data_IF_054441939896
#
_entry.id   IF_054441939896
#
_cell.length_a   1.000
_cell.length_b   1.000
_cell.length_c   1.000
_cell.angle_alpha   90.00
_cell.angle_beta   90.00
_cell.angle_gamma   90.00
#
_symmetry.space_group_name_H-M   'P 1'
#
loop_
_entity.id
_entity.type
_entity.pdbx_description
1 polymer ?
#
# COMPACT_ATOMS: atom_id res chain seq x y z
N UNK A 1 3.98 26.28 -48.24
CA UNK A 1 4.36 24.39 -47.73
C UNK A 1 4.53 23.69 -48.44
N UNK A 2 4.44 24.40 -49.81
CA UNK A 2 5.06 23.31 -50.86
C UNK A 2 6.84 23.63 -50.87
N UNK A 3 7.60 24.47 -50.64
CA UNK A 3 8.92 24.48 -50.77
C UNK A 3 9.42 23.46 -49.69
N UNK A 4 8.72 23.52 -48.28
CA UNK A 4 9.59 22.70 -47.30
C UNK A 4 9.27 21.10 -47.77
N UNK A 5 8.56 21.37 -48.14
CA UNK A 5 8.31 19.69 -48.50
C UNK A 5 9.03 19.00 -49.75
N UNK A 6 9.34 20.20 -51.16
CA UNK A 6 10.81 19.69 -51.78
C UNK A 6 11.59 19.48 -51.44
N UNK A 7 11.91 20.24 -50.42
CA UNK A 7 13.29 20.47 -49.44
C UNK A 7 13.36 19.01 -48.77
N UNK A 8 12.56 18.71 -48.57
CA UNK A 8 12.98 16.82 -47.82
C UNK A 8 12.92 16.12 -48.44
N UNK A 9 11.86 15.81 -49.64
CA UNK A 9 12.12 14.84 -50.88
C UNK A 9 13.99 14.64 -51.25
N UNK A 10 14.11 16.34 -51.55
CA UNK A 10 15.05 16.89 -52.03
C UNK A 10 16.72 16.13 -51.32
N UNK A 11 16.89 16.30 -50.13
CA UNK A 11 17.53 16.27 -49.24
C UNK A 11 17.28 14.35 -48.74
N UNK A 12 16.17 13.51 -49.35
CA UNK A 12 16.06 12.22 -48.82
C UNK A 12 15.58 11.65 -47.49
N UNK A 13 15.42 12.87 -46.67
CA UNK A 13 14.96 12.76 -45.22
C UNK A 13 13.89 11.63 -44.91
N UNK A 14 12.91 11.71 -45.94
CA UNK A 14 11.79 10.59 -45.75
C UNK A 14 12.66 9.10 -46.05
N UNK A 15 13.70 8.96 -46.51
CA UNK A 15 14.67 7.24 -46.92
C UNK A 15 15.06 7.27 -45.81
N UNK A 16 16.04 8.17 -44.57
CA UNK A 16 16.44 8.31 -43.76
C UNK A 16 15.82 7.77 -42.81
N UNK A 17 14.62 8.40 -42.54
CA UNK A 17 13.57 8.49 -41.27
C UNK A 17 12.97 6.94 -41.63
N UNK A 18 13.26 6.63 -43.03
CA UNK A 18 11.81 5.04 -42.93
C UNK A 18 12.91 3.91 -42.66
N UNK A 19 13.81 4.48 -43.46
CA UNK A 19 15.04 3.10 -43.10
C UNK A 19 15.53 3.20 -41.09
N UNK A 20 15.36 4.22 -41.08
CA UNK A 20 16.00 4.16 -39.46
C UNK A 20 14.89 3.53 -38.71
N UNK A 21 13.50 4.01 -38.45
CA UNK A 21 12.09 3.62 -38.14
C UNK A 21 12.25 1.83 -38.45
N UNK A 22 12.74 1.07 -39.72
CA UNK A 22 12.58 -0.25 -39.74
C UNK A 22 13.98 -0.95 -39.04
N UNK A 23 14.79 -0.32 -39.07
CA UNK A 23 16.14 -0.68 -37.59
C UNK A 23 16.09 -1.03 -36.70
N UNK A 24 15.02 0.62 -36.40
CA UNK A 24 15.06 0.68 -34.68
C UNK A 24 13.82 -0.79 -34.20
N UNK A 25 12.70 -0.63 -35.01
CA UNK A 25 12.14 -2.02 -34.83
C UNK A 25 12.22 -2.96 -34.58
N UNK A 26 13.23 -3.40 -35.82
CA UNK A 26 14.08 -4.37 -35.43
C UNK A 26 14.97 -4.89 -34.58
N UNK A 27 15.76 -3.99 -33.77
CA UNK A 27 16.33 -3.36 -32.80
C UNK A 27 15.72 -3.44 -31.41
N UNK A 28 14.61 -3.24 -31.79
CA UNK A 28 13.61 -3.40 -30.08
C UNK A 28 13.00 -4.69 -30.12
N UNK A 29 12.57 -5.11 -31.44
CA UNK A 29 12.44 -6.81 -31.33
C UNK A 29 13.27 -7.80 -30.88
N UNK A 30 14.51 -7.96 -31.33
CA UNK A 30 15.86 -8.51 -30.77
C UNK A 30 15.74 -8.40 -29.82
N UNK A 31 15.99 -6.79 -29.01
CA UNK A 31 16.17 -6.72 -27.74
C UNK A 31 15.03 -7.20 -26.86
N UNK A 32 14.03 -7.22 -26.77
CA UNK A 32 12.70 -8.21 -26.53
C UNK A 32 13.17 -9.38 -26.32
N UNK A 33 12.94 -10.01 -27.13
CA UNK A 33 13.44 -11.59 -27.20
C UNK A 33 14.77 -12.11 -26.42
N UNK A 34 15.85 -11.27 -26.48
CA UNK A 34 16.95 -11.28 -25.54
C UNK A 34 16.55 -11.06 -23.78
N UNK A 35 15.61 -9.59 -24.35
CA UNK A 35 15.92 -9.50 -22.64
C UNK A 35 14.99 -10.48 -21.64
N UNK A 36 14.30 -11.14 -22.73
CA UNK A 36 13.17 -12.11 -22.22
C UNK A 36 14.38 -13.36 -22.06
N UNK A 37 15.28 -13.61 -22.76
CA UNK A 37 15.84 -15.17 -22.92
C UNK A 37 16.69 -14.58 -21.79
N UNK A 38 17.45 -13.98 -21.54
CA UNK A 38 18.33 -13.30 -20.83
C UNK A 38 18.03 -13.26 -18.81
N UNK A 39 16.75 -12.95 -18.89
CA UNK A 39 16.37 -12.34 -17.60
C UNK A 39 16.22 -11.05 -17.39
N UNK A 40 16.75 -10.06 -18.06
CA UNK A 40 16.93 -8.80 -18.55
C UNK A 40 15.44 -8.25 -18.03
N UNK A 41 15.77 -6.99 -16.90
CA UNK A 41 14.71 -6.01 -16.67
C UNK A 41 14.10 -5.23 -17.69
N UNK A 42 12.46 -4.84 -17.51
CA UNK A 42 12.31 -4.08 -18.55
C UNK A 42 12.85 -2.34 -18.92
N UNK A 43 12.98 -2.13 -17.45
CA UNK A 43 14.44 -1.38 -18.10
C UNK A 43 15.49 -1.19 -19.12
N UNK A 44 15.91 -2.13 -19.69
CA UNK A 44 16.87 -2.17 -20.30
C UNK A 44 16.12 -2.27 -22.23
N UNK A 45 15.12 -2.92 -22.00
CA UNK A 45 14.19 -2.46 -22.90
C UNK A 45 13.52 -1.04 -23.70
N UNK A 46 13.13 -0.29 -22.40
CA UNK A 46 12.94 1.12 -22.35
C UNK A 46 13.88 2.03 -22.37
N UNK A 47 15.01 1.82 -21.75
CA UNK A 47 16.34 2.92 -21.96
C UNK A 47 16.48 2.47 -23.71
N UNK A 48 16.89 1.56 -24.00
CA UNK A 48 16.91 1.49 -25.50
C UNK A 48 15.65 2.15 -26.24
N UNK A 49 14.76 1.64 -26.35
CA UNK A 49 13.45 2.56 -26.90
C UNK A 49 13.73 4.33 -27.08
N UNK A 50 14.21 5.14 -25.53
CA UNK A 50 14.65 6.40 -25.45
C UNK A 50 15.90 6.73 -26.56
N UNK A 51 16.60 6.03 -26.40
CA UNK A 51 18.01 5.77 -27.40
C UNK A 51 17.53 6.01 -28.82
N UNK A 52 16.88 4.77 -28.77
CA UNK A 52 16.73 5.25 -30.99
C UNK A 52 15.47 6.21 -31.28
N UNK A 53 14.54 6.50 -29.88
CA UNK A 53 13.90 7.61 -30.25
C UNK A 53 14.37 8.93 -30.36
N UNK A 54 15.64 9.13 -29.43
CA UNK A 54 16.56 10.20 -29.60
C UNK A 54 17.65 10.24 -31.16
N UNK A 55 17.93 9.04 -31.32
CA UNK A 55 18.67 8.96 -32.34
C UNK A 55 18.25 8.83 -33.51
N UNK A 56 16.74 9.15 -33.92
CA UNK A 56 15.50 9.28 -34.81
C UNK A 56 15.72 10.62 -35.24
N UNK A 57 15.74 11.53 -33.87
CA UNK A 57 15.96 12.92 -34.02
C UNK A 57 17.22 13.57 -34.60
N UNK A 58 18.21 12.46 -34.00
CA UNK A 58 19.98 12.87 -34.62
C UNK A 58 20.35 12.68 -35.79
N UNK A 59 19.20 11.75 -36.77
CA UNK A 59 19.46 10.96 -37.97
C UNK A 59 18.57 12.08 -39.21
N UNK A 60 17.29 12.46 -38.27
CA UNK A 60 16.82 13.69 -38.98
C UNK A 60 17.51 14.87 -39.55
N UNK A 61 18.12 15.40 -38.33
CA UNK A 61 19.31 16.61 -38.77
C UNK A 61 20.17 16.32 -39.31
N UNK A 62 21.04 15.03 -38.94
CA UNK A 62 21.98 14.69 -40.04
C UNK A 62 21.62 14.67 -41.21
N UNK A 63 20.16 14.06 -41.76
CA UNK A 63 19.46 14.14 -43.27
C UNK A 63 19.15 15.06 -44.00
N UNK A 64 18.72 16.21 -42.68
CA UNK A 64 18.60 17.77 -43.33
C UNK A 64 20.19 18.40 -43.89
N UNK A 65 21.29 18.33 -42.94
CA UNK A 65 22.17 18.81 -43.35
C UNK A 65 22.92 18.34 -44.29
N UNK A 66 23.21 16.85 -44.66
CA UNK A 66 24.21 16.08 -45.10
C UNK A 66 23.21 15.30 -46.37
N UNK A 67 21.99 15.10 -46.29
CA UNK A 67 21.06 13.97 -47.12
C UNK A 67 21.29 14.48 -49.12
N UNK A 68 22.01 15.73 -49.53
CA UNK A 68 21.86 16.32 -50.98
C UNK A 68 23.64 16.26 -51.34
N UNK A 69 24.60 16.41 -50.71
CA UNK A 69 25.97 16.62 -50.93
C UNK A 69 26.95 15.69 -49.94
N UNK A 70 28.26 15.49 -51.08
CA UNK A 70 29.24 15.09 -49.93
C UNK A 70 30.41 15.92 -48.90
N UNK A 71 31.44 15.20 -47.94
CA UNK A 71 31.77 15.50 -47.21
C UNK A 71 31.62 16.85 -47.04
N UNK A 72 30.96 17.68 -46.53
CA UNK A 72 31.54 19.21 -45.92
C UNK A 72 31.45 19.05 -44.12
N UNK A 73 32.51 20.15 -43.20
CA UNK A 73 32.87 20.28 -42.44
C UNK A 73 31.38 20.43 -41.50
N UNK A 74 31.44 19.93 -39.98
CA UNK A 74 30.01 20.17 -39.35
C UNK A 74 30.01 21.76 -39.17
N UNK A 75 28.79 21.91 -39.32
CA UNK A 75 28.47 23.33 -38.29
C UNK A 75 28.11 23.66 -37.18
N UNK A 76 28.49 24.54 -36.78
CA UNK A 76 28.95 24.66 -35.08
C UNK A 76 27.30 24.72 -34.90
N UNK A 77 26.64 25.31 -35.57
CA UNK A 77 24.72 24.57 -34.91
C UNK A 77 24.33 23.33 -35.68
N UNK A 78 25.29 22.49 -36.53
CA UNK A 78 24.89 20.90 -36.24
C UNK A 78 25.39 20.61 -35.36
N UNK A 79 26.76 20.70 -34.52
CA UNK A 79 27.10 19.99 -33.58
C UNK A 79 26.84 20.78 -32.25
N UNK A 80 25.56 21.58 -31.97
CA UNK A 80 24.80 22.33 -31.00
C UNK A 80 23.65 21.48 -30.84
N UNK A 81 22.96 21.23 -31.60
CA UNK A 81 21.87 20.30 -31.78
C UNK A 81 22.02 18.78 -31.58
N UNK A 82 23.19 18.42 -32.25
CA UNK A 82 23.62 16.67 -31.81
C UNK A 82 23.80 16.50 -29.99
N UNK A 83 24.40 17.85 -29.38
CA UNK A 83 24.75 18.09 -28.48
C UNK A 83 23.50 17.73 -27.60
N UNK A 84 22.45 18.20 -27.61
CA UNK A 84 21.27 18.66 -27.14
C UNK A 84 20.33 17.56 -27.13
N UNK A 85 20.16 16.83 -28.35
CA UNK A 85 19.42 15.74 -28.47
C UNK A 85 20.54 14.45 -27.73
N UNK A 86 21.32 14.14 -27.73
CA UNK A 86 22.18 13.06 -26.93
C UNK A 86 21.87 13.77 -24.90
N UNK A 87 22.42 15.08 -24.89
CA UNK A 87 22.16 14.94 -23.68
C UNK A 87 20.24 14.97 -22.90
N UNK A 88 19.39 15.48 -23.96
CA UNK A 88 18.23 15.22 -23.52
C UNK A 88 17.66 13.68 -23.53
N UNK A 89 18.76 12.88 -24.67
CA UNK A 89 18.45 11.25 -24.79
C UNK A 89 18.80 10.78 -23.62
N UNK A 90 20.18 11.02 -23.04
CA UNK A 90 20.88 10.40 -21.53
C UNK A 90 20.15 10.79 -20.69
N UNK A 91 19.64 11.91 -20.23
CA UNK A 91 18.86 12.61 -18.93
C UNK A 91 17.14 11.81 -19.13
N UNK A 92 16.61 12.19 -20.39
CA UNK A 92 15.37 10.98 -20.77
C UNK A 92 15.78 8.91 -20.09
N UNK A 93 16.96 8.69 -20.74
CA UNK A 93 17.20 7.05 -20.31
C UNK A 93 17.17 7.21 -18.88
N UNK A 94 17.98 8.39 -18.21
CA UNK A 94 18.34 7.97 -16.21
C UNK A 94 17.23 8.78 -15.69
N UNK A 95 15.87 9.63 -16.48
CA UNK A 95 14.98 9.38 -16.22
C UNK A 95 13.85 8.52 -15.78
N UNK A 96 13.61 7.79 -16.89
CA UNK A 96 12.64 7.33 -17.33
C UNK A 96 13.08 5.58 -17.45
N UNK A 97 14.18 5.59 -17.46
CA UNK A 97 15.37 3.89 -17.16
C UNK A 97 15.80 3.39 -15.82
N UNK A 98 15.37 4.52 -14.53
CA UNK A 98 15.15 4.25 -13.59
C UNK A 98 14.15 3.17 -13.60
N UNK A 99 14.06 1.97 -12.72
CA UNK A 99 12.90 1.04 -12.68
C UNK A 99 12.20 1.64 -11.82
N UNK A 100 10.95 1.70 -12.20
CA UNK A 100 10.26 2.67 -11.00
C UNK A 100 10.07 1.55 -9.97
N UNK A 101 10.98 1.84 -8.98
CA UNK A 101 10.60 1.94 -7.54
C UNK A 101 10.07 2.18 -7.05
N UNK A 102 8.15 2.35 -7.27
CA UNK A 102 7.26 2.00 -6.57
C UNK A 102 7.78 2.07 -4.84
N UNK A 103 8.75 1.98 -4.68
CA UNK A 103 9.21 2.54 -3.54
C UNK A 103 9.04 4.29 -3.40
N UNK A 104 8.25 4.59 -2.41
CA UNK A 104 8.58 5.82 -1.99
C UNK A 104 9.43 5.82 -0.78
N UNK A 105 10.72 5.70 -1.14
CA UNK A 105 11.05 6.50 -0.20
C UNK A 105 10.76 7.44 0.20
N UNK A 106 10.16 7.03 1.82
CA UNK A 106 9.30 8.59 2.96
C UNK A 106 10.41 8.69 2.98
N UNK A 107 10.84 10.22 2.89
CA UNK A 107 12.05 11.04 3.15
C UNK A 107 11.85 10.50 4.44
N UNK A 108 13.28 9.86 4.98
CA UNK A 108 13.55 10.06 6.57
C UNK A 108 13.22 11.51 7.09
N UNK A 109 13.13 12.75 6.77
CA UNK A 109 13.15 14.35 7.39
C UNK A 109 11.69 14.60 6.84
N UNK A 110 10.45 13.40 6.25
CA UNK A 110 8.93 13.84 6.46
C UNK A 110 8.71 13.38 7.93
N UNK A 111 8.35 14.87 8.27
CA UNK A 111 8.04 14.66 10.10
C UNK A 111 6.35 13.93 9.87
N UNK A 112 6.45 12.34 10.07
CA UNK A 112 5.55 11.70 10.39
C UNK A 112 5.15 11.92 12.06
N UNK A 113 3.95 12.21 12.22
CA UNK A 113 3.24 12.43 13.70
C UNK A 113 2.89 11.11 13.77
N UNK A 114 3.68 10.51 14.79
CA UNK A 114 3.58 9.12 15.56
C UNK A 114 2.27 8.77 16.40
N UNK A 115 1.26 7.77 16.50
CA UNK A 115 0.10 8.17 16.83
C UNK A 115 -0.19 6.44 17.18
N UNK A 116 -0.44 6.37 18.61
CA UNK A 116 -1.00 4.76 19.52
C UNK A 116 -2.28 4.68 19.79
N UNK A 117 -3.58 4.20 19.42
CA UNK A 117 -4.78 3.80 20.15
C UNK A 117 -4.84 3.28 20.95
N UNK A 118 -5.19 3.29 22.14
CA UNK A 118 -4.98 2.36 23.09
C UNK A 118 -6.39 1.69 23.53
N UNK A 119 -6.53 0.43 23.85
CA UNK A 119 -8.12 -0.42 23.97
C UNK A 119 -8.55 0.58 24.50
N UNK A 120 -9.95 0.63 23.87
CA UNK A 120 -10.88 1.46 24.84
C UNK A 120 -11.06 0.73 25.88
N UNK A 121 -11.58 1.88 27.17
CA UNK A 121 -12.14 1.26 28.62
C UNK A 121 -13.89 1.27 28.31
N UNK A 122 -14.39 0.22 28.50
CA UNK A 122 -15.70 0.09 28.82
C UNK A 122 -16.42 -0.52 30.20
N UNK A 123 -17.61 -0.38 30.38
CA UNK A 123 -18.08 -1.27 31.51
C UNK A 123 -17.52 -2.31 31.95
N UNK A 124 -17.30 -3.11 32.95
CA UNK A 124 -17.31 -4.36 33.44
C UNK A 124 -17.99 -5.26 33.27
N UNK A 125 -18.22 -6.32 33.15
CA UNK A 125 -19.46 -7.31 33.23
C UNK A 125 -19.78 -8.14 31.74
N UNK A 126 -19.60 -7.68 30.83
CA UNK A 126 -20.82 -8.23 29.50
C UNK A 126 -19.88 -8.52 28.28
N UNK A 127 -19.13 -10.51 28.18
CA UNK A 127 -18.54 -10.46 26.58
C UNK A 127 -19.24 -9.92 25.57
N UNK A 128 -20.43 -9.75 25.57
CA UNK A 128 -20.92 -9.51 24.39
C UNK A 128 -20.01 -7.79 23.98
N UNK A 129 -20.00 -7.20 25.05
CA UNK A 129 -19.15 -5.99 24.60
C UNK A 129 -17.31 -5.86 24.66
N UNK A 130 -17.00 -7.39 24.80
CA UNK A 130 -15.41 -7.25 24.67
C UNK A 130 -15.12 -7.18 23.11
N UNK A 131 -15.80 -8.58 22.60
CA UNK A 131 -15.86 -8.61 20.85
C UNK A 131 -15.76 -7.17 20.30
N UNK A 132 -16.79 -6.55 21.06
CA UNK A 132 -17.35 -5.83 20.02
C UNK A 132 -16.56 -3.99 20.04
N UNK A 133 -15.82 -3.95 21.27
CA UNK A 133 -14.95 -2.74 21.96
C UNK A 133 -14.05 -3.38 21.10
N UNK A 134 -13.59 -4.31 21.45
CA UNK A 134 -12.18 -4.69 20.35
C UNK A 134 -12.64 -4.67 19.17
N UNK A 135 -13.54 -4.41 18.56
CA UNK A 135 -13.62 -4.24 17.26
C UNK A 135 -13.72 -2.86 16.47
N UNK A 136 -14.35 -2.08 17.34
CA UNK A 136 -14.26 -0.43 17.32
C UNK A 136 -12.60 -0.21 17.46
N UNK A 137 -12.45 -0.60 18.36
CA UNK A 137 -10.67 -0.25 18.34
C UNK A 137 -10.15 -0.06 17.10
N UNK A 138 -9.94 -1.54 16.42
CA UNK A 138 -9.47 -1.72 15.30
C UNK A 138 -10.07 -0.84 14.08
N UNK A 139 -11.32 -1.05 13.80
CA UNK A 139 -11.91 0.28 13.51
C UNK A 139 -11.42 1.71 13.38
N UNK A 140 -11.30 1.89 14.72
CA UNK A 140 -10.50 3.74 15.06
C UNK A 140 -9.02 3.31 13.87
N UNK A 141 -8.69 2.60 14.98
CA UNK A 141 -7.10 2.46 14.15
C UNK A 141 -7.09 2.16 12.68
N UNK A 142 -7.70 1.48 11.91
CA UNK A 142 -7.91 1.31 10.07
C UNK A 142 -8.21 2.78 9.94
N UNK A 143 -8.61 3.80 10.64
CA UNK A 143 -9.37 4.37 9.88
C UNK A 143 -8.27 6.33 9.78
N UNK A 144 -7.95 5.90 11.21
CA UNK A 144 -6.19 6.83 11.01
C UNK A 144 -5.33 6.34 10.46
N UNK A 145 -5.45 5.56 10.08
CA UNK A 145 -4.14 4.55 9.59
C UNK A 145 -4.15 4.98 8.20
N UNK A 146 -5.53 5.14 7.36
CA UNK A 146 -5.26 5.94 5.95
C UNK A 146 -4.93 7.61 5.67
N UNK A 147 -4.49 7.92 6.67
CA UNK A 147 -3.85 9.39 6.86
C UNK A 147 -2.44 9.12 6.71
N UNK A 148 -1.84 9.09 5.61
CA UNK A 148 -0.06 8.85 5.24
C UNK A 148 0.46 10.07 6.08
N UNK A 149 0.10 10.79 6.52
CA UNK A 149 1.06 12.38 7.31
C UNK A 149 1.04 11.78 8.54
N UNK A 150 0.25 10.61 9.61
CA UNK A 150 0.28 9.53 10.29
C UNK A 150 0.98 8.40 10.33
N UNK A 151 2.06 8.21 11.26
CA UNK A 151 2.42 6.96 11.03
C UNK A 151 1.58 6.21 13.20
N UNK A 152 0.56 4.96 12.32
CA UNK A 152 -0.23 5.07 13.43
C UNK A 152 -0.15 3.13 13.88
N UNK A 153 0.47 3.40 14.91
CA UNK A 153 0.81 1.89 15.41
C UNK A 153 -0.44 0.67 15.53
N UNK A 154 -0.18 -0.57 15.23
CA UNK A 154 -0.94 -1.52 15.18
C UNK A 154 -1.42 -2.21 15.94
N UNK A 155 -3.30 -2.06 16.16
CA UNK A 155 -3.88 -2.77 17.03
C UNK A 155 -2.89 -4.21 17.80
N UNK A 156 -1.95 -4.90 17.40
CA UNK A 156 -1.78 -5.48 18.02
C UNK A 156 -0.46 -5.36 19.03
N UNK A 157 0.13 -4.81 18.35
CA UNK A 157 1.07 -3.63 19.96
C UNK A 157 0.28 -2.83 20.82
N UNK A 158 -0.73 -2.19 20.32
CA UNK A 158 -1.05 -1.68 21.42
C UNK A 158 -1.98 -2.19 22.15
N UNK A 159 -2.20 -3.46 21.78
CA UNK A 159 -3.64 -4.42 22.62
C UNK A 159 -2.54 -4.81 23.54
N UNK A 160 -0.87 -4.99 24.08
CA UNK A 160 -0.13 -5.28 25.16
C UNK A 160 -0.53 -4.28 26.07
N UNK A 161 -0.89 -3.22 26.05
CA UNK A 161 -1.57 -2.09 27.52
C UNK A 161 -2.65 -2.06 27.89
N UNK A 162 -3.84 -2.75 27.60
CA UNK A 162 -5.00 -2.71 27.72
C UNK A 162 -5.20 -3.07 29.22
N UNK A 163 -4.37 -3.75 30.07
CA UNK A 163 -4.12 -3.95 31.44
C UNK A 163 -2.98 -3.31 32.12
N UNK A 164 -2.70 -2.27 31.75
CA UNK A 164 -1.06 -1.91 31.86
C UNK A 164 -1.24 -0.92 32.68
N UNK A 165 -0.26 -0.81 33.80
CA UNK A 165 -0.28 0.41 35.11
C UNK A 165 0.94 1.44 34.30
N UNK A 166 1.55 1.29 33.01
CA UNK A 166 2.36 1.91 32.94
C UNK A 166 1.54 3.49 32.04
N UNK A 167 2.44 4.39 32.90
CA UNK A 167 2.38 6.03 32.64
C UNK A 167 2.22 6.27 30.45
N UNK A 168 1.41 6.78 30.56
CA UNK A 168 1.55 7.45 28.85
C UNK A 168 2.84 7.83 28.51
N UNK A 169 3.77 8.70 28.79
CA UNK A 169 5.36 9.07 28.44
C UNK A 169 6.00 7.52 28.43
N UNK A 170 5.96 6.24 29.25
CA UNK A 170 6.62 4.92 29.35
C UNK A 170 6.13 4.15 28.14
N UNK A 171 4.81 4.03 27.71
CA UNK A 171 4.01 3.44 26.58
C UNK A 171 4.17 4.13 25.21
N UNK A 172 4.23 5.40 25.14
CA UNK A 172 4.64 6.41 23.89
C UNK A 172 6.52 6.11 23.67
N UNK A 173 7.54 5.37 24.39
CA UNK A 173 8.74 5.40 24.78
C UNK A 173 9.08 3.81 24.05
N UNK A 174 7.85 3.27 24.66
CA UNK A 174 8.34 1.86 23.90
C UNK A 174 7.93 1.53 22.84
N UNK A 175 6.59 2.06 22.33
CA UNK A 175 5.89 2.15 21.01
C UNK A 175 6.72 2.94 20.18
N UNK A 176 7.40 4.23 20.55
CA UNK A 176 7.78 5.14 19.90
C UNK A 176 7.22 6.01 19.09
N UNK A 177 6.32 5.92 20.08
CA UNK A 177 5.07 7.53 19.51
C UNK A 177 5.51 8.75 20.36
N UNK A 178 4.49 9.85 19.08
CA UNK A 178 4.63 11.32 19.47
C UNK A 178 3.51 11.55 20.67
N UNK A 179 2.32 11.18 20.58
CA UNK A 179 1.04 11.09 20.84
C UNK A 179 0.17 9.58 20.85
N UNK A 180 -0.47 9.44 21.77
CA UNK A 180 -1.32 8.89 22.50
C UNK A 180 -2.85 8.99 22.63
N UNK A 181 -3.86 8.44 21.89
CA UNK A 181 -5.27 8.14 21.95
C UNK A 181 -5.40 7.24 22.84
N UNK A 182 -6.19 7.60 24.20
CA UNK A 182 -7.21 6.91 25.09
C UNK A 182 -8.54 7.22 24.64
N UNK A 183 -9.62 6.12 24.86
CA UNK A 183 -10.79 5.91 24.48
C UNK A 183 -11.60 5.41 25.60
N UNK A 184 -13.07 5.89 25.45
CA UNK A 184 -13.70 5.01 26.33
C UNK A 184 -15.49 4.54 25.59
N UNK A 185 -15.73 3.75 25.41
CA UNK A 185 -16.98 3.09 24.65
C UNK A 185 -18.44 2.45 25.85
N UNK A 186 -19.24 3.04 25.42
CA UNK A 186 -20.16 2.67 26.06
C UNK A 186 -21.70 1.90 24.50
N UNK A 187 -22.44 1.14 24.83
CA UNK A 187 -22.86 0.61 23.45
C UNK A 187 -24.70 0.25 23.85
N UNK A 188 -25.33 1.65 24.69
CA UNK A 188 -26.33 1.82 24.80
C UNK A 188 -27.79 1.65 23.26
N UNK A 189 -28.17 -0.29 23.74
CA UNK A 189 -28.69 -0.87 22.71
C UNK A 189 -28.23 -0.67 21.61
N UNK A 190 -29.31 -0.03 20.26
CA UNK A 190 -28.51 0.52 18.91
C UNK A 190 -27.85 1.09 18.74
N UNK A 191 -27.15 1.79 19.60
CA UNK A 191 -26.24 2.91 19.84
C UNK A 191 -25.13 2.45 20.45
N UNK A 192 -23.94 3.38 19.72
CA UNK A 192 -22.59 3.52 19.83
C UNK A 192 -22.68 5.10 20.60
N UNK A 193 -21.43 4.79 22.28
CA UNK A 193 -20.94 6.47 22.58
C UNK A 193 -19.79 6.07 22.66
N UNK A 194 -18.87 7.29 22.31
CA UNK A 194 -17.06 7.60 22.58
C UNK A 194 -16.61 8.31 23.13
N UNK A 195 -15.74 8.35 23.93
CA UNK A 195 -15.45 9.45 24.42
C UNK A 195 -13.97 9.36 24.01
N UNK A 196 -13.28 10.26 23.24
CA UNK A 196 -12.05 10.51 22.80
C UNK A 196 -10.79 11.60 23.43
N UNK A 197 -9.87 11.13 23.70
CA UNK A 197 -8.80 11.97 24.59
C UNK A 197 -7.32 11.83 23.50
N UNK A 198 -6.99 13.21 22.96
CA UNK A 198 -5.37 13.29 22.46
C UNK A 198 -4.65 13.38 23.16
N UNK A 199 -3.46 12.75 23.72
CA UNK A 199 -2.36 12.98 24.67
C UNK A 199 -1.07 12.71 23.90
N UNK A 200 -0.46 14.59 24.15
CA UNK A 200 0.87 14.54 23.60
C UNK A 200 1.93 13.50 24.71
N UNK A 201 2.59 12.85 24.46
CA UNK A 201 3.59 11.92 25.29
C UNK A 201 5.13 12.69 26.00
N UNK A 202 5.49 13.34 24.15
CA UNK A 202 6.96 14.36 24.22
C UNK A 202 6.56 15.95 24.01
N UNK A 203 6.89 16.30 24.44
CA UNK A 203 8.67 16.43 25.79
C UNK A 203 7.87 16.07 27.07
N UNK A 204 6.84 16.39 27.36
CA UNK A 204 5.95 16.70 28.64
C UNK A 204 4.47 15.82 28.20
N UNK A 205 4.03 14.81 29.18
CA UNK A 205 2.30 14.85 28.87
C UNK A 205 1.57 16.04 29.23
N UNK A 206 0.76 16.06 27.92
CA UNK A 206 -0.25 17.14 28.25
C UNK A 206 -1.83 16.62 27.25
N UNK A 207 -2.60 16.69 27.71
CA UNK A 207 -3.74 16.65 26.83
C UNK A 207 -3.96 17.57 25.77
N UNK A 208 -4.38 17.37 24.73
CA UNK A 208 -3.74 18.34 23.53
C UNK A 208 -5.55 18.26 22.98
N UNK A 209 -6.45 17.27 23.33
CA UNK A 209 -8.15 17.53 22.81
C UNK A 209 -8.44 16.49 23.14
N UNK A 210 -10.22 16.64 23.78
CA UNK A 210 -10.95 15.37 23.84
C UNK A 210 -12.27 15.98 23.37
N UNK A 211 -12.92 15.01 22.72
CA UNK A 211 -14.43 14.85 21.90
C UNK A 211 -15.58 13.29 22.26
N UNK A 212 -16.29 13.59 22.29
CA UNK A 212 -17.44 12.65 22.54
C UNK A 212 -18.23 12.91 21.32
N UNK A 213 -18.71 11.60 20.87
CA UNK A 213 -19.13 11.04 19.68
C UNK A 213 -20.11 10.01 19.73
N UNK A 214 -21.12 10.15 19.57
CA UNK A 214 -22.55 9.36 19.65
C UNK A 214 -23.18 8.72 18.15
N UNK A 215 -23.42 7.45 17.81
CA UNK A 215 -24.23 7.17 16.59
C UNK A 215 -24.90 5.91 16.50
N UNK A 216 -25.94 6.13 15.98
CA UNK A 216 -26.62 4.71 15.68
C UNK A 216 -25.38 3.85 15.10
N UNK A 217 -25.34 2.04 15.46
CA UNK A 217 -24.65 0.89 14.94
C UNK A 217 -24.85 1.12 13.46
N UNK A 218 -25.55 1.79 13.28
CA UNK A 218 -25.64 1.56 11.16
C UNK A 218 -24.73 2.89 10.34
N UNK A 219 -24.49 3.74 11.62
CA UNK A 219 -23.50 5.45 11.48
C UNK A 219 -22.10 4.98 11.70
N UNK A 220 -22.33 3.39 12.43
CA UNK A 220 -20.77 3.69 13.28
C UNK A 220 -19.83 3.80 12.47
N UNK A 221 -19.25 3.36 11.28
CA UNK A 221 -18.16 3.84 10.06
C UNK A 221 -18.15 5.41 10.48
N UNK A 222 -19.27 5.66 9.65
CA UNK A 222 -18.83 7.74 9.76
C UNK A 222 -18.65 7.94 10.65
N UNK A 223 -19.31 8.08 12.52
CA UNK A 223 -18.66 8.20 13.34
C UNK A 223 -16.87 7.95 13.38
N UNK A 224 -16.15 6.75 13.23
CA UNK A 224 -14.82 6.50 13.63
C UNK A 224 -14.38 7.80 12.65
N UNK A 225 -14.97 7.68 11.17
CA UNK A 225 -14.18 8.95 9.88
C UNK A 225 -13.95 9.99 10.77
N UNK A 226 -15.48 10.25 11.64
CA UNK A 226 -15.34 11.64 12.00
C UNK A 226 -14.73 11.96 13.31
N UNK A 227 -13.96 11.10 14.09
CA UNK A 227 -12.93 11.11 14.82
C UNK A 227 -12.30 11.25 14.20
N UNK A 228 -11.39 10.50 13.14
CA UNK A 228 -10.36 10.48 12.59
C UNK A 228 -9.95 11.75 11.73
N UNK A 229 -11.04 12.73 11.61
CA UNK A 229 -10.86 13.84 10.84
C UNK A 229 -10.26 14.76 11.38
N UNK A 230 -11.39 14.92 13.13
CA UNK A 230 -11.27 15.97 14.13
C UNK A 230 -9.35 15.42 14.49
N UNK A 231 -9.11 14.43 15.33
CA UNK A 231 -7.64 14.00 15.62
C UNK A 231 -6.77 14.68 14.25
N UNK A 232 -6.64 14.59 12.69
CA UNK A 232 -5.95 15.17 12.14
C UNK A 232 -6.07 16.57 11.90
N UNK A 233 -7.02 16.61 11.73
CA UNK A 233 -7.09 17.87 12.55
C UNK A 233 -6.36 18.54 13.74
N UNK A 234 -6.81 18.14 14.34
CA UNK A 234 -6.34 18.88 15.74
C UNK A 234 -4.97 18.49 15.73
N UNK A 235 -4.19 17.73 15.04
CA UNK A 235 -2.44 17.48 15.11
C UNK A 235 -2.06 18.09 13.73
N UNK A 236 -3.11 19.24 13.25
CA UNK A 236 -2.68 19.73 12.31
C UNK A 236 -1.73 19.42 11.22
N UNK A 237 -2.30 18.24 11.14
CA UNK A 237 -1.63 17.69 9.48
C UNK A 237 -2.92 17.52 8.11
N UNK A 238 -2.19 18.23 7.16
CA UNK A 238 -2.85 18.36 6.17
C UNK A 238 -3.51 16.69 5.45
N UNK A 239 -4.85 16.79 5.49
CA UNK A 239 -5.35 15.66 4.50
C UNK A 239 -5.53 15.97 3.08
N UNK A 240 -4.76 15.07 2.10
CA UNK A 240 -4.73 15.00 0.72
C UNK A 240 -6.40 15.12 0.15
N UNK A 241 -6.60 15.54 -0.97
CA UNK A 241 -7.72 15.27 -1.30
C UNK A 241 -8.72 13.89 -1.53
N UNK A 242 -7.68 13.20 -1.85
CA UNK A 242 -8.18 11.71 -1.89
C UNK A 242 -8.53 11.23 -0.42
N UNK A 243 -7.90 11.36 0.81
CA UNK A 243 -7.83 11.08 2.17
C UNK A 243 -9.24 11.68 2.71
N UNK A 244 -9.67 13.36 2.21
CA UNK A 244 -10.59 13.76 2.43
C UNK A 244 -11.81 12.98 1.74
N UNK A 245 -12.10 12.61 0.85
CA UNK A 245 -12.87 11.90 0.04
C UNK A 245 -13.37 10.77 0.85
N UNK A 246 -12.05 9.80 0.87
CA UNK A 246 -12.61 8.44 1.62
C UNK A 246 -12.75 8.51 3.21
N UNK A 247 -12.55 9.23 4.25
CA UNK A 247 -12.91 9.65 5.02
C UNK A 247 -14.24 9.98 4.91
N UNK A 248 -14.56 11.04 4.09
CA UNK A 248 -15.97 11.99 3.86
C UNK A 248 -16.98 10.65 3.29
N UNK A 249 -16.99 9.29 3.30
CA UNK A 249 -17.45 8.89 2.29
C UNK A 249 -17.70 7.68 2.97
N UNK A 250 -18.10 7.63 4.06
CA UNK A 250 -18.44 6.45 4.85
C UNK A 250 -19.82 5.99 4.95
N UNK A 251 -19.93 4.68 4.16
CA UNK A 251 -20.95 3.89 4.12
C UNK A 251 -21.88 2.89 5.69
N UNK A 252 -23.00 3.29 5.42
CA UNK A 252 -23.98 2.54 6.22
C UNK A 252 -23.38 1.09 6.22
N UNK A 253 -23.69 0.15 7.77
CA UNK A 253 -23.55 -0.85 7.72
C UNK A 253 -25.24 -1.75 8.43
N UNK A 254 -25.20 -2.34 7.87
CA UNK A 254 -25.90 -3.57 9.11
C UNK A 254 -25.92 -3.69 9.92
N UNK A 255 -26.21 -3.37 11.37
CA UNK A 255 -25.86 -4.23 12.61
C UNK A 255 -25.36 -5.22 13.06
N UNK A 256 -26.33 -6.11 12.59
CA UNK A 256 -26.13 -7.30 12.68
C UNK A 256 -25.12 -7.76 11.96
N UNK A 257 -25.06 -7.44 10.79
CA UNK A 257 -24.34 -8.31 9.77
C UNK A 257 -22.63 -7.66 10.42
N UNK A 258 -22.47 -6.20 10.62
CA UNK A 258 -21.67 -5.46 11.36
C UNK A 258 -21.04 -6.48 12.53
N UNK A 259 -22.13 -6.67 13.52
CA UNK A 259 -21.33 -7.55 14.81
C UNK A 259 -21.02 -8.83 14.15
N UNK A 260 -22.22 -9.62 13.50
CA UNK A 260 -21.22 -10.75 13.27
C UNK A 260 -19.80 -10.97 12.52
N UNK A 261 -19.36 -10.23 11.74
CA UNK A 261 -18.53 -9.35 11.31
C UNK A 261 -17.34 -8.98 12.42
N UNK A 262 -17.30 -8.27 13.09
CA UNK A 262 -16.84 -7.69 14.35
C UNK A 262 -16.51 -9.49 14.81
N UNK A 263 -17.17 -10.42 15.37
CA UNK A 263 -17.22 -11.63 16.28
C UNK A 263 -15.97 -12.27 15.47
N UNK A 264 -16.10 -12.55 14.22
CA UNK A 264 -15.57 -12.90 13.34
C UNK A 264 -14.05 -12.78 13.29
N UNK A 265 -13.85 -11.63 13.06
CA UNK A 265 -12.47 -11.05 13.13
C UNK A 265 -11.70 -10.64 14.98
N UNK A 266 -13.00 -10.38 15.70
CA UNK A 266 -12.21 -11.14 16.89
C UNK A 266 -11.79 -12.83 16.98
N UNK A 267 -12.32 -13.78 16.70
CA UNK A 267 -11.71 -14.54 16.71
C UNK A 267 -10.60 -15.13 15.96
N UNK A 268 -10.49 -14.30 14.49
CA UNK A 268 -9.56 -14.40 13.90
C UNK A 268 -7.85 -13.69 14.86
N UNK A 269 -8.20 -12.59 15.35
CA UNK A 269 -7.20 -12.34 16.22
C UNK A 269 -6.81 -13.02 16.87
N UNK A 270 -7.08 -14.15 17.74
CA UNK A 270 -6.68 -15.02 19.10
C UNK A 270 -5.81 -16.11 18.27
N UNK A 271 -6.19 -16.15 17.07
CA UNK A 271 -5.15 -16.66 16.13
C UNK A 271 -5.46 -18.51 16.10
N UNK A 272 -4.94 -19.50 15.06
CA UNK A 272 -4.98 -20.52 15.54
C UNK A 272 -6.18 -21.61 15.05
N UNK A 273 -6.33 -22.87 14.84
CA UNK A 273 -7.10 -23.77 13.74
C UNK A 273 -8.65 -23.24 14.60
N UNK A 274 -8.80 -23.38 15.47
CA UNK A 274 -10.63 -23.53 16.30
C UNK A 274 -11.05 -22.31 16.01
N UNK A 275 -9.92 -21.22 16.47
CA UNK A 275 -10.25 -19.88 16.46
C UNK A 275 -10.95 -19.63 15.53
N UNK A 276 -9.81 -19.76 14.07
CA UNK A 276 -10.39 -19.32 12.41
C UNK A 276 -11.45 -20.28 12.12
N UNK A 277 -11.63 -21.52 12.23
CA UNK A 277 -13.36 -22.24 12.09
C UNK A 277 -14.22 -21.69 12.52
N UNK A 278 -14.40 -21.20 13.78
CA UNK A 278 -15.53 -20.40 14.65
C UNK A 278 -15.34 -18.60 13.78
N UNK A 279 -14.04 -18.29 12.90
CA UNK A 279 -13.86 -16.76 12.84
C UNK A 279 -14.89 -16.67 11.49
N UNK A 280 -14.81 -18.40 10.77
CA UNK A 280 -15.57 -18.44 9.04
C UNK A 280 -17.05 -18.39 9.63
N UNK A 281 -17.14 -19.32 10.45
CA UNK A 281 -18.29 -19.22 10.69
C UNK A 281 -19.47 -17.98 10.69
N UNK A 282 -19.10 -16.90 11.50
CA UNK A 282 -19.31 -15.84 12.07
C UNK A 282 -19.60 -14.68 10.77
N UNK A 283 -18.04 -14.77 10.09
CA UNK A 283 -18.09 -14.16 8.35
C UNK A 283 -18.98 -15.15 7.99
N UNK A 284 -19.44 -16.03 7.53
CA UNK A 284 -20.59 -16.61 6.47
C UNK A 284 -21.61 -16.13 6.74
N UNK A 285 -21.99 -16.30 8.52
CA UNK A 285 -23.44 -15.43 8.80
C UNK A 285 -23.41 -13.99 8.34
N UNK A 286 -22.67 -13.18 8.11
CA UNK A 286 -22.44 -11.95 7.91
C UNK A 286 -22.56 -11.76 6.65
N UNK A 287 -22.28 -12.34 5.74
CA UNK A 287 -21.88 -12.48 4.45
C UNK A 287 -23.69 -12.86 3.92
N UNK A 288 -24.08 -13.93 4.39
CA UNK A 288 -25.65 -14.69 4.23
C UNK A 288 -26.66 -13.67 4.55
N UNK A 289 -26.53 -13.19 5.22
CA UNK A 289 -27.22 -11.87 6.20
C UNK A 289 -26.87 -10.35 5.42
N UNK A 290 -26.22 -9.84 4.62
CA UNK A 290 -25.67 -8.87 3.69
C UNK A 290 -24.64 -9.61 2.44
N UNK A 291 -25.12 -9.74 1.18
CA UNK A 291 -23.98 -10.35 0.25
C UNK A 291 -23.72 -9.15 -0.60
N UNK A 292 -23.73 -7.58 -0.21
CA UNK A 292 -23.74 -6.56 0.00
C UNK A 292 -21.73 -6.39 0.45
N UNK A 293 -21.68 -6.99 1.76
CA UNK A 293 -21.15 -6.63 2.73
C UNK A 293 -19.31 -6.31 2.05
N UNK A 294 -18.62 -5.92 2.07
CA UNK A 294 -17.53 -5.98 1.75
C UNK A 294 -16.30 -6.25 2.48
N UNK A 295 -16.53 -5.44 4.12
CA UNK A 295 -15.60 -6.19 4.91
C UNK A 295 -16.02 -7.25 5.47
N UNK A 296 -17.46 -7.84 5.53
CA UNK A 296 -17.29 -9.78 5.95
C UNK A 296 -16.28 -10.59 4.85
N UNK A 297 -16.82 -9.82 3.62
CA UNK A 297 -15.56 -11.03 2.15
C UNK A 297 -14.16 -10.66 2.45
N UNK A 298 -13.88 -9.43 2.74
CA UNK A 298 -12.38 -9.29 3.03
C UNK A 298 -12.40 -10.33 4.24
N UNK A 299 -12.86 -10.58 5.69
CA UNK A 299 -12.52 -10.83 6.45
C UNK A 299 -12.55 -12.58 6.16
N UNK A 300 -13.20 -12.95 5.68
CA UNK A 300 -13.44 -14.34 4.97
C UNK A 300 -11.88 -14.37 4.18
N UNK A 301 -12.00 -13.36 3.23
CA UNK A 301 -10.31 -13.94 2.35
C UNK A 301 -9.28 -14.03 3.18
N UNK A 302 -9.09 -13.05 4.69
CA UNK A 302 -7.97 -13.67 5.54
C UNK A 302 -8.19 -14.21 6.62
N UNK A 303 -9.32 -14.72 6.44
CA UNK A 303 -9.54 -16.19 7.82
C UNK A 303 -9.09 -16.97 6.78
N UNK A 304 -9.40 -17.65 5.42
CA UNK A 304 -8.56 -18.44 4.56
C UNK A 304 -7.70 -18.43 4.32
N UNK A 305 -6.90 -17.35 4.03
CA UNK A 305 -5.40 -16.94 4.08
C UNK A 305 -4.92 -17.94 5.18
N UNK A 306 -4.98 -17.13 6.18
CA UNK A 306 -4.64 -17.56 7.63
C UNK A 306 -4.62 -18.94 7.58
N UNK A 307 -5.67 -19.75 7.37
CA UNK A 307 -5.97 -20.96 7.65
C UNK A 307 -4.46 -21.80 6.09
N UNK A 308 -4.53 -21.00 5.01
CA UNK A 308 -3.72 -21.46 3.75
C UNK A 308 -2.48 -21.23 4.31
N UNK A 309 -2.11 -20.52 5.46
CA UNK A 309 -0.17 -20.45 5.95
C UNK A 309 -0.48 -21.36 7.06
N UNK A 310 -1.73 -22.36 7.37
CA UNK A 310 -1.04 -23.29 8.19
C UNK A 310 -0.61 -24.45 7.70
N UNK A 311 -0.25 -25.34 8.87
CA UNK A 311 0.57 -27.01 8.59
C UNK A 311 -0.42 -27.36 7.85
N UNK A 312 -0.01 -28.11 6.84
CA UNK A 312 -0.97 -29.01 5.74
C UNK A 312 -2.90 -28.46 5.85
N UNK A 313 -2.71 -27.34 5.05
CA UNK A 313 -3.84 -26.32 4.86
C UNK A 313 -5.03 -27.29 4.15
N UNK A 314 -6.16 -27.59 4.28
CA UNK A 314 -7.35 -28.08 3.62
C UNK A 314 -7.60 -27.75 2.08
N UNK A 315 -7.63 -28.84 1.67
CA UNK A 315 -7.70 -28.58 -0.04
C UNK A 315 -8.96 -27.65 -0.08
N UNK A 316 -8.15 -26.72 -1.14
CA UNK A 316 -9.79 -25.33 -1.59
C UNK A 316 -9.70 -24.50 -0.70
N UNK A 317 -9.15 -24.50 0.86
CA UNK A 317 -8.93 -23.09 1.31
C UNK A 317 -8.65 -21.36 0.05
N UNK A 318 -7.51 -21.72 -0.93
CA UNK A 318 -6.92 -20.86 -1.02
C UNK A 318 -7.51 -20.57 -1.82
N UNK A 319 -8.54 -21.10 -2.94
CA UNK A 319 -9.40 -20.97 -4.24
C UNK A 319 -10.44 -19.68 -3.50
N UNK A 320 -11.53 -20.25 -1.79
CA UNK A 320 -12.36 -19.85 -1.13
C UNK A 320 -11.76 -18.43 -1.13
N UNK A 321 -10.24 -18.20 -0.76
CA UNK A 321 -9.25 -17.25 -0.53
C UNK A 321 -9.76 -15.87 -1.74
N UNK A 322 -9.13 -16.26 -3.06
CA UNK A 322 -9.20 -15.52 -3.81
C UNK A 322 -10.90 -15.14 -4.29
N UNK A 323 -11.40 -16.01 -3.81
CA UNK A 323 -13.21 -15.70 -4.41
C UNK A 323 -13.59 -14.49 -3.36
N UNK A 324 -13.40 -14.94 -2.44
CA UNK A 324 -13.93 -14.08 -0.96
C UNK A 324 -13.07 -12.68 -1.14
N UNK A 325 -12.04 -12.67 -1.62
CA UNK A 325 -10.70 -11.19 -1.66
C UNK A 325 -11.44 -10.83 -2.94
N UNK A 326 -11.51 -11.20 -4.22
CA UNK A 326 -11.94 -11.05 -5.65
C UNK A 326 -13.43 -10.22 -5.03
N UNK A 327 -14.49 -10.57 -4.62
CA UNK A 327 -15.50 -10.22 -3.83
C UNK A 327 -15.84 -9.05 -3.59
N UNK A 328 -14.66 -8.99 -2.30
CA UNK A 328 -14.42 -7.37 -1.57
C UNK A 328 -14.10 -6.62 -2.09
N UNK A 329 -13.22 -6.79 -3.31
CA UNK A 329 -12.73 -5.88 -3.96
C UNK A 329 -14.07 -5.34 -5.07
N UNK A 330 -14.39 -5.82 -5.62
CA UNK A 330 -15.49 -6.09 -6.44
C UNK A 330 -16.67 -5.02 -5.35
N UNK A 331 -16.67 -5.35 -4.45
CA UNK A 331 -18.32 -4.36 -4.01
C UNK A 331 -17.14 -2.97 -2.77
N UNK A 332 -15.92 -3.02 -2.61
CA UNK A 332 -15.55 -1.66 -2.40
C UNK A 332 -13.74 -1.99 -2.38
N UNK A 333 -14.09 -0.83 -3.43
CA UNK A 333 -12.33 -1.08 -4.37
C UNK A 333 -11.48 -0.07 -3.31
N UNK A 334 -11.77 1.06 -2.61
CA UNK A 334 -11.22 1.84 -1.88
C UNK A 334 -10.95 0.95 -0.39
N UNK A 335 -11.39 -0.43 -0.26
CA UNK A 335 -11.13 -1.01 1.22
C UNK A 335 -9.68 -1.81 0.79
N UNK A 336 -8.61 -1.20 1.69
CA UNK A 336 -7.17 -1.62 1.81
C UNK A 336 -7.62 -3.19 2.47
N UNK A 337 -7.82 -3.60 3.13
CA UNK A 337 -7.73 -4.82 3.54
C UNK A 337 -8.19 -5.88 2.53
N UNK A 338 -9.34 -5.53 1.85
CA UNK A 338 -9.74 -6.36 0.54
C UNK A 338 -8.27 -6.63 -0.23
N UNK A 339 -7.80 -5.50 -0.91
CA UNK A 339 -7.02 -5.37 -1.71
C UNK A 339 -5.39 -6.08 -0.90
N UNK A 340 -5.22 -5.94 0.31
CA UNK A 340 -3.90 -6.47 1.13
C UNK A 340 -4.03 -8.10 0.91
N UNK A 341 -5.66 -8.76 1.52
CA UNK A 341 -5.89 -9.93 1.04
C UNK A 341 -5.72 -10.32 -0.41
N UNK A 342 -6.05 -9.59 -1.45
CA UNK A 342 -6.10 -10.03 -2.97
C UNK A 342 -4.47 -10.65 -3.16
N UNK A 343 -4.12 -9.51 -3.16
CA UNK A 343 -2.17 -9.55 -2.95
C UNK A 343 -1.79 -10.84 -2.91
N UNK A 344 -2.34 -11.37 -1.16
CA UNK A 344 -1.47 -11.99 -0.76
C UNK A 344 -2.02 -13.20 -1.32
N UNK A 345 -3.59 -13.95 -2.25
CA UNK A 345 -3.61 -15.00 -2.35
C UNK A 345 -2.91 -15.11 -3.93
N UNK A 346 -3.07 -13.56 -4.32
CA UNK A 346 -2.35 -14.11 -5.84
C UNK A 346 -0.93 -14.30 -5.91
N UNK A 347 0.04 -14.02 -4.73
CA UNK A 347 1.04 -14.33 -4.10
C UNK A 347 0.99 -15.71 -4.16
N UNK A 348 0.26 -16.67 -2.88
CA UNK A 348 0.28 -18.50 -2.62
C UNK A 348 -0.37 -18.91 -3.18
N UNK A 349 -1.63 -18.83 -3.96
CA UNK A 349 -2.13 -19.52 -4.74
C UNK A 349 -2.21 -19.36 -6.67
N UNK A 350 -2.23 -17.97 -6.60
CA UNK A 350 -2.50 -17.49 -8.11
C UNK A 350 -1.34 -17.59 -9.08
N UNK A 351 -0.28 -17.49 -8.01
CA UNK A 351 1.07 -17.11 -8.91
C UNK A 351 1.13 -16.08 -10.26
N UNK A 352 -0.03 -15.05 -9.58
CA UNK A 352 -0.23 -13.55 -10.59
C UNK A 352 0.48 -12.84 -10.25
N UNK A 353 2.11 -12.54 -9.99
CA UNK A 353 2.79 -11.48 -9.36
C UNK A 353 2.98 -9.95 -10.24
N UNK A 354 2.22 -10.26 -11.20
CA UNK A 354 1.80 -8.77 -11.46
C UNK A 354 0.47 -8.20 -10.87
N UNK A 355 -0.15 -8.91 -10.70
CA UNK A 355 -1.66 -8.80 -10.21
C UNK A 355 -1.50 -8.40 -8.49
N UNK A 356 0.00 -9.46 -7.73
CA UNK A 356 0.00 -9.33 -6.62
C UNK A 356 0.86 -7.99 -6.13
N UNK A 357 1.50 -7.23 -7.18
CA UNK A 357 2.66 -6.33 -7.08
C UNK A 357 1.04 -5.05 -7.04
N UNK A 358 0.28 -4.47 -8.14
CA UNK A 358 -1.05 -3.91 -8.12
C UNK A 358 -1.74 -3.86 -6.37
N UNK A 359 -1.94 -4.89 -6.39
CA UNK A 359 -2.71 -5.30 -5.41
C UNK A 359 -1.82 -4.88 -3.96
N UNK A 360 -0.65 -5.07 -3.81
CA UNK A 360 0.20 -4.00 -2.65
C UNK A 360 0.16 -2.92 -2.38
N UNK A 361 0.31 -2.31 -3.87
CA UNK A 361 0.86 -1.07 -3.82
C UNK A 361 -0.43 -0.59 -3.75
N UNK A 362 -1.83 -1.16 -4.00
CA UNK A 362 -3.35 -0.34 -4.01
C UNK A 362 -3.48 -0.35 -2.43
N UNK A 363 -3.48 -1.45 -1.97
CA UNK A 363 -3.28 -1.62 -0.18
C UNK A 363 -2.69 0.40 0.73
N UNK A 364 -1.44 0.06 0.11
CA UNK A 364 -0.60 0.62 0.40
C UNK A 364 -0.78 2.55 0.40
N UNK A 365 -1.88 2.51 -0.90
CA UNK A 365 -2.24 3.87 -1.17
C UNK A 365 -2.99 4.19 -0.18
N UNK A 366 -4.15 3.20 -0.12
CA UNK A 366 -5.54 3.16 0.55
C UNK A 366 -5.27 3.27 2.21
N UNK A 367 -4.52 2.46 2.75
CA UNK A 367 -4.04 2.64 4.17
C UNK A 367 -2.48 2.30 4.30
N UNK A 368 -1.43 3.48 4.62
CA UNK A 368 -0.08 3.09 4.04
C UNK A 368 0.43 2.57 5.25
N UNK A 369 -0.84 2.54 6.87
CA UNK A 369 -0.13 1.95 8.15
C UNK A 369 -0.19 0.41 8.05
N UNK A 370 -0.72 -0.34 7.04
CA UNK A 370 -1.03 -1.54 7.15
C UNK A 370 0.14 -2.39 7.69
N UNK A 371 0.43 -2.80 8.69
CA UNK A 371 1.16 -3.46 8.64
C UNK A 371 1.72 -4.83 8.28
N UNK A 372 0.61 -5.70 8.22
CA UNK A 372 0.44 -7.00 7.59
C UNK A 372 0.60 -6.71 6.12
N UNK A 373 0.25 -5.56 5.80
CA UNK A 373 0.42 -5.40 4.13
C UNK A 373 2.05 -5.05 3.48
N UNK A 374 2.74 -4.46 4.13
CA UNK A 374 3.91 -4.03 4.53
C UNK A 374 4.67 -5.33 4.48
N UNK A 375 4.62 -6.23 5.68
CA UNK A 375 5.27 -7.31 5.93
C UNK A 375 4.99 -8.43 4.45
N UNK A 376 3.58 -8.35 3.95
CA UNK A 376 3.76 -9.64 2.66
C UNK A 376 3.92 -8.87 2.13
N UNK A 377 4.12 -7.71 1.64
CA UNK A 377 4.61 -7.21 0.17
C UNK A 377 6.22 -7.21 0.60
N UNK A 378 6.99 -7.08 1.80
CA UNK A 378 8.04 -7.29 1.72
C UNK A 378 8.62 -8.80 1.38
N UNK A 379 7.98 -9.76 1.79
CA UNK A 379 8.04 -11.41 1.50
C UNK A 379 7.83 -11.46 -0.07
N UNK A 380 7.08 -10.81 -0.80
CA UNK A 380 6.35 -10.99 -1.79
C UNK A 380 7.94 -10.40 -2.70
N UNK A 381 8.82 -8.79 -2.16
CA UNK A 381 9.92 -8.28 -2.81
C UNK A 381 10.86 -9.54 -2.77
N UNK A 382 10.77 -10.28 -1.54
CA UNK A 382 12.39 -11.14 -1.34
C UNK A 382 12.09 -12.20 -2.44
N UNK A 383 10.64 -12.62 -3.29
CA UNK A 383 10.78 -14.10 -3.73
C UNK A 383 10.96 -13.63 -5.28
N UNK A 384 11.10 -12.26 -5.42
CA UNK A 384 11.35 -11.67 -6.85
C UNK A 384 13.11 -11.53 -6.62
N UNK A 385 13.79 -11.37 -5.66
CA UNK A 385 15.20 -10.94 -5.57
C UNK A 385 15.33 -9.24 -5.55
N UNK A 386 14.19 -8.82 -4.67
CA UNK A 386 14.36 -7.18 -4.55
C UNK A 386 15.07 -6.90 -3.07
N UNK A 387 15.54 -7.76 -2.09
CA UNK A 387 16.07 -7.86 -0.60
C UNK A 387 16.34 -6.43 -0.45
N UNK A 388 16.77 -5.50 -1.10
CA UNK A 388 17.36 -3.83 0.04
C UNK A 388 15.49 -3.49 -0.25
N UNK A 389 14.87 -3.65 -1.14
CA UNK A 389 13.02 -3.26 -1.51
C UNK A 389 12.37 -4.44 -0.20
N UNK A 390 12.40 -5.07 -0.38
CA UNK A 390 12.00 -6.26 1.04
C UNK A 390 12.48 -5.83 2.30
N UNK A 391 14.00 -5.57 2.68
CA UNK A 391 14.20 -4.82 4.13
C UNK A 391 13.75 -3.39 4.07
N UNK A 392 13.49 -2.48 3.72
CA UNK A 392 12.65 -1.10 3.80
C UNK A 392 11.20 -1.44 3.94
N UNK A 393 10.41 -1.91 3.17
CA UNK A 393 8.83 -2.69 3.64
C UNK A 393 8.60 -3.06 4.87
N UNK A 394 9.93 -4.31 5.23
CA UNK A 394 9.69 -5.14 6.21
C UNK A 394 10.04 -4.01 7.81
N UNK A 395 11.12 -2.96 7.29
CA UNK A 395 11.31 -2.41 8.27
C UNK A 395 10.04 -1.11 8.72
N UNK A 396 9.30 -0.89 7.15
CA UNK A 396 8.00 -0.03 7.78
C UNK A 396 7.26 -1.42 8.44
N UNK A 397 6.92 -2.49 8.23
CA UNK A 397 6.20 -3.13 8.88
C UNK A 397 6.57 -2.95 10.55
N UNK A 398 7.47 -3.38 10.56
CA UNK A 398 8.24 -3.14 12.24
C UNK A 398 7.58 -2.08 12.85
N UNK A 399 8.41 -1.03 12.08
CA UNK A 399 7.64 0.58 13.00
C UNK A 399 6.27 0.52 13.33
N UNK A 400 5.67 0.22 12.34
CA UNK A 400 4.21 -0.01 12.51
C UNK A 400 3.67 -0.95 13.35
N UNK A 401 4.23 -2.34 14.01
CA UNK A 401 3.63 -2.72 14.83
C UNK A 401 4.99 -3.69 15.62
N UNK A 402 5.37 -2.38 16.33
CA UNK A 402 7.01 -3.21 16.67
C UNK A 402 6.85 -4.37 17.85
N UNK A 403 6.06 -4.30 18.56
CA UNK A 403 5.64 -5.93 19.59
C UNK A 403 5.10 -7.02 18.93
N UNK A 404 5.37 -6.63 17.72
CA UNK A 404 4.98 -8.33 16.95
C UNK A 404 6.24 -9.08 16.76
N UNK A 405 6.46 -10.47 17.12
CA UNK A 405 7.85 -10.94 17.42
C UNK A 405 7.96 -11.77 15.73
N UNK A 406 7.05 -11.59 15.53
CA UNK A 406 7.28 -12.05 13.51
C UNK A 406 7.68 -11.01 12.75
N UNK A 407 7.35 -9.78 12.90
CA UNK A 407 8.13 -8.75 12.16
C UNK A 407 9.83 -8.66 12.35
N UNK A 408 10.03 -9.23 13.55
CA UNK A 408 11.40 -8.88 14.47
C UNK A 408 12.56 -10.20 13.64
N UNK A 409 11.89 -11.41 13.71
CA UNK A 409 12.13 -12.51 12.95
C UNK A 409 12.69 -12.64 11.91
N UNK A 410 11.71 -12.07 10.91
CA UNK A 410 11.33 -12.16 9.71
C UNK A 410 12.67 -10.87 9.12
N UNK A 411 12.41 -9.91 9.88
CA UNK A 411 13.68 -8.49 9.41
C UNK A 411 14.78 -9.14 9.67
N UNK A 412 15.53 -10.23 10.58
CA UNK A 412 16.68 -10.78 11.11
C UNK A 412 16.83 -11.91 9.97
N UNK A 413 15.67 -12.41 9.45
CA UNK A 413 15.86 -13.43 8.35
C UNK A 413 16.46 -12.59 7.00
N UNK A 414 16.11 -11.72 6.72
CA UNK A 414 16.20 -10.58 5.55
C UNK A 414 17.47 -10.82 5.76
N UNK A 415 18.14 -9.96 6.90
CA UNK A 415 19.11 -9.19 7.43
C UNK A 415 20.67 -10.36 6.67
N UNK A 416 20.26 -11.72 7.36
CA UNK A 416 20.83 -12.80 7.45
C UNK A 416 20.87 -13.25 5.41
N UNK A 417 19.91 -13.01 4.72
CA UNK A 417 20.43 -13.17 3.34
C UNK A 417 20.82 -12.30 3.34
N UNK A 418 20.66 -10.79 3.53
CA UNK A 418 21.61 -9.91 2.67
C UNK A 418 23.55 -9.95 2.76
N UNK A 419 23.60 -10.83 3.96
CA UNK A 419 25.02 -11.08 4.66
C UNK A 419 24.94 -9.93 5.42
N UNK A 420 24.29 -9.12 6.39
CA UNK A 420 24.36 -7.92 6.95
C UNK A 420 23.90 -8.52 7.97
N UNK A 421 24.99 -8.84 9.00
CA UNK A 421 24.30 -9.26 10.57
C UNK A 421 24.15 -7.91 11.85
N UNK A 422 22.87 -7.36 11.63
CA UNK A 422 22.94 -6.61 12.90
C UNK A 422 21.44 -6.93 12.94
#
# INVERSE_FOLDING_TARGET
MASVFQALVKRKVFHWTLGYLAAGWGTLEALGFFAALFGWGEAVVRIAAILLAAGLFAVIVLAWFHGSRGPQQATRVEVGLLAVVAIAGTAAAVAFGRPTTAGEEVDPGSVELALAVLPPAYPAGDPEQAYFVTGMHETLISQLAQVGALRVISRRSAARYADSDKSIPEIARELDVDAVIESSVATPGDSVRMEVRLIQAKPTERLVWSGSFGAAVRNVLAMHAQVARSIAREVRVDLSADEQTRLGTARTVDPETYRAYLRGMHELSKGGPANYERALEYLHEAVARDPGDALAYAGLALGYANIGHGFAPPPGVWPRALEAAQRAVQLDPDLAEAHAALADVMVYHAWDWEGAARAFHRANELNPNLAMNRYHYAWFLYLLGRLDEAIVQHRLAKRLDPLTPLHTAWLGYLYMMDGRPE
#
